data_IF_873114163569
#
_entry.id   IF_873114163569
#
_cell.length_a   1.000
_cell.length_b   1.000
_cell.length_c   1.000
_cell.angle_alpha   90.00
_cell.angle_beta   90.00
_cell.angle_gamma   90.00
#
_symmetry.space_group_name_H-M   'P 1'
#
loop_
_entity.id
_entity.type
_entity.pdbx_description
1 polymer ?
#
# COMPACT_ATOMS: atom_id res chain seq x y z
N UNK A 1 -10.07 8.51 -2.59
CA UNK A 1 -9.02 7.91 -1.92
C UNK A 1 -7.41 7.21 -2.27
N UNK A 2 -8.17 6.76 -3.53
CA UNK A 2 -7.19 5.77 -4.66
C UNK A 2 -6.15 6.87 -5.13
N UNK A 3 -6.66 8.14 -5.69
CA UNK A 3 -6.03 9.00 -6.45
C UNK A 3 -4.78 9.27 -5.24
N UNK A 4 -5.33 10.21 -4.39
CA UNK A 4 -4.23 10.72 -3.75
C UNK A 4 -3.43 10.21 -2.99
N UNK A 5 -3.67 8.84 -3.26
CA UNK A 5 -2.31 7.63 -2.29
C UNK A 5 -1.19 7.54 -3.66
N UNK A 6 -2.08 6.33 -4.47
CA UNK A 6 -1.63 6.14 -5.45
C UNK A 6 -0.73 6.93 -6.70
N UNK A 7 -1.54 7.87 -7.04
CA UNK A 7 -0.94 8.77 -8.04
C UNK A 7 0.48 8.81 -7.25
N UNK A 8 0.96 9.68 -6.16
CA UNK A 8 2.20 10.18 -5.60
C UNK A 8 2.69 8.97 -5.33
N UNK A 9 2.62 7.70 -4.81
CA UNK A 9 3.03 6.33 -4.85
C UNK A 9 3.75 5.91 -6.76
N UNK A 10 2.75 6.26 -7.31
CA UNK A 10 3.36 5.67 -8.71
C UNK A 10 4.25 7.04 -9.44
N UNK A 11 4.55 8.44 -9.04
CA UNK A 11 5.27 8.75 -9.58
C UNK A 11 6.53 9.29 -8.95
N UNK A 12 6.50 8.44 -7.67
CA UNK A 12 8.00 8.27 -6.61
C UNK A 12 8.39 6.78 -7.53
N UNK A 13 7.89 5.61 -7.69
CA UNK A 13 8.65 4.30 -8.39
C UNK A 13 8.66 4.51 -9.61
N UNK A 14 8.20 5.18 -10.33
CA UNK A 14 9.15 5.99 -11.42
C UNK A 14 10.22 6.52 -11.54
N UNK A 15 10.61 7.39 -10.62
CA UNK A 15 11.35 7.78 -10.25
C UNK A 15 12.89 7.35 -9.47
N UNK A 16 12.28 5.90 -8.88
CA UNK A 16 13.14 5.17 -7.98
C UNK A 16 12.88 3.83 -8.21
N UNK A 17 12.57 3.24 -9.57
CA UNK A 17 12.84 1.98 -9.28
C UNK A 17 12.96 0.79 -8.82
N UNK A 18 14.83 0.56 -8.75
CA UNK A 18 15.12 -0.22 -7.86
C UNK A 18 14.22 0.01 -6.11
N UNK A 19 13.21 0.84 -6.21
CA UNK A 19 12.61 0.65 -4.44
C UNK A 19 11.50 0.08 -4.11
N UNK A 20 11.04 -0.53 -5.48
CA UNK A 20 9.97 -1.23 -5.49
C UNK A 20 10.76 -2.29 -5.20
N UNK A 21 11.82 -2.92 -5.67
CA UNK A 21 12.44 -4.21 -5.01
C UNK A 21 12.81 -4.31 -3.49
N UNK A 22 12.91 -3.24 -3.00
CA UNK A 22 13.01 -3.07 -1.68
C UNK A 22 12.15 -3.09 -0.71
N UNK A 23 11.04 -2.45 -1.19
CA UNK A 23 9.46 -2.59 -0.68
C UNK A 23 9.15 -4.00 -0.86
N UNK A 24 8.56 -4.73 -2.26
CA UNK A 24 8.18 -5.97 -2.20
C UNK A 24 9.27 -6.94 -1.72
N UNK A 25 10.69 -7.18 -1.45
CA UNK A 25 11.54 -7.91 -0.85
C UNK A 25 11.28 -7.92 0.84
N UNK A 26 11.19 -7.07 1.16
CA UNK A 26 11.26 -6.50 2.65
C UNK A 26 10.74 -7.81 3.53
N UNK A 27 9.92 -8.51 3.17
CA UNK A 27 10.09 -9.94 4.06
C UNK A 27 11.13 -10.93 4.11
N UNK A 28 11.69 -10.73 2.88
CA UNK A 28 12.79 -11.88 2.70
C UNK A 28 14.01 -12.11 3.63
N UNK A 29 13.99 -10.41 4.24
CA UNK A 29 15.29 -10.21 5.01
C UNK A 29 15.14 -9.84 6.34
N UNK A 30 15.34 -9.86 7.74
CA UNK A 30 15.39 -9.37 8.57
C UNK A 30 15.52 -8.10 8.45
N UNK A 31 16.74 -7.84 8.17
CA UNK A 31 17.30 -6.09 8.46
C UNK A 31 16.98 -5.42 7.19
N UNK A 32 16.20 -5.54 5.79
CA UNK A 32 15.70 -4.87 5.17
C UNK A 32 13.89 -4.64 5.90
N UNK A 33 13.19 -5.83 6.60
CA UNK A 33 12.63 -5.42 7.38
C UNK A 33 12.20 -4.32 8.65
N UNK A 34 13.52 -4.54 8.54
CA UNK A 34 13.80 -3.42 10.22
C UNK A 34 13.84 -1.77 9.65
N UNK A 35 14.58 -2.05 8.21
CA UNK A 35 14.82 -0.52 8.32
C UNK A 35 13.76 -0.26 7.11
N UNK A 36 12.79 -0.29 7.04
CA UNK A 36 11.52 -0.07 6.25
C UNK A 36 10.65 -0.23 7.11
N UNK A 37 10.62 -1.16 8.35
CA UNK A 37 9.63 -1.15 9.59
C UNK A 37 9.15 0.60 9.51
N UNK A 38 9.48 1.76 10.26
CA UNK A 38 9.13 2.84 10.45
C UNK A 38 8.33 3.53 9.51
N UNK A 39 8.27 3.40 8.44
CA UNK A 39 7.60 3.67 6.90
C UNK A 39 6.41 2.75 7.05
N UNK A 40 6.28 1.39 7.52
CA UNK A 40 5.50 0.81 7.00
C UNK A 40 4.32 1.23 8.92
N UNK A 41 5.20 1.50 9.48
CA UNK A 41 4.36 2.24 10.66
C UNK A 41 3.65 3.43 10.59
N UNK A 42 4.58 4.17 9.81
CA UNK A 42 3.87 5.82 9.60
C UNK A 42 2.63 5.40 8.59
N UNK A 43 2.93 4.53 7.46
CA UNK A 43 1.54 4.49 6.97
C UNK A 43 0.47 3.76 7.66
N UNK A 44 0.71 2.87 8.05
CA UNK A 44 -0.23 2.19 9.29
C UNK A 44 -0.94 3.23 10.08
N UNK A 45 -0.17 4.24 10.38
CA UNK A 45 -0.57 5.27 11.58
C UNK A 45 -1.58 6.39 10.65
N UNK A 46 -1.43 7.03 9.38
CA UNK A 46 -1.67 7.72 8.72
C UNK A 46 -3.34 6.56 8.07
N UNK A 47 -3.46 5.47 7.57
CA UNK A 47 -4.21 4.62 7.82
C UNK A 47 -5.59 4.81 8.58
N UNK A 48 -4.88 4.19 9.58
CA UNK A 48 -5.65 4.21 10.92
C UNK A 48 -6.54 5.74 11.11
N UNK A 49 -5.57 7.00 11.18
CA UNK A 49 -6.38 8.01 11.81
C UNK A 49 -7.17 9.03 10.34
N UNK A 50 -6.74 8.25 9.36
CA UNK A 50 -8.24 8.03 8.24
C UNK A 50 -9.47 7.79 8.36
N UNK A 51 -8.87 6.42 9.14
CA UNK A 51 -10.33 4.94 9.01
C UNK A 51 -11.10 5.98 10.22
N UNK A 52 -10.45 5.74 10.85
CA UNK A 52 -11.11 6.82 12.24
C UNK A 52 -11.68 8.00 11.76
N UNK A 53 -11.62 8.79 11.16
CA UNK A 53 -12.66 9.88 10.92
C UNK A 53 -13.39 9.41 9.88
N UNK A 54 -13.38 8.73 8.79
CA UNK A 54 -14.64 8.66 8.44
C UNK A 54 -15.40 7.36 8.67
N UNK A 55 -14.65 6.51 9.39
CA UNK A 55 -15.88 5.50 10.41
C UNK A 55 -15.33 5.61 11.61
N UNK A 56 -16.12 6.25 12.28
CA UNK A 56 -15.53 6.20 13.89
C UNK A 56 -16.30 5.13 14.67
N UNK A 57 -17.43 4.89 14.02
CA UNK A 57 -18.02 3.67 14.61
C UNK A 57 -17.10 2.30 14.76
N UNK A 58 -16.15 2.01 13.42
CA UNK A 58 -15.45 0.78 13.83
C UNK A 58 -14.18 0.81 14.54
N UNK A 59 -14.04 -0.81 14.97
CA UNK A 59 -13.25 -0.32 16.48
C UNK A 59 -11.67 -0.43 15.59
N UNK A 60 -10.68 -0.18 16.79
CA UNK A 60 -9.48 0.51 16.38
C UNK A 60 -8.47 -1.33 16.02
N UNK A 61 -9.49 -2.12 16.16
CA UNK A 61 -8.91 -3.60 15.51
C UNK A 61 -8.89 -3.90 14.28
N UNK A 62 -10.12 -3.38 14.06
CA UNK A 62 -10.70 -3.65 12.32
C UNK A 62 -9.99 -2.39 11.64
N UNK A 63 -10.09 -1.39 12.16
CA UNK A 63 -9.10 -0.57 11.44
C UNK A 63 -7.52 -0.74 10.70
N UNK A 64 -7.11 -1.33 12.42
CA UNK A 64 -5.50 -1.99 12.33
C UNK A 64 -5.84 -2.83 10.98
N UNK A 65 -6.41 -4.12 11.26
CA UNK A 65 -6.66 -5.18 10.00
C UNK A 65 -6.84 -4.51 8.77
N UNK A 66 -7.76 -3.63 8.39
CA UNK A 66 -7.85 -2.85 7.11
C UNK A 66 -6.46 -2.33 6.71
N UNK A 67 -5.67 -1.22 7.75
CA UNK A 67 -4.75 -1.03 7.18
C UNK A 67 -3.48 -2.39 6.77
N UNK A 68 -3.12 -3.33 7.70
CA UNK A 68 -2.24 -4.25 7.20
C UNK A 68 -2.64 -5.07 5.98
N UNK A 69 -4.27 -5.08 5.93
CA UNK A 69 -4.25 -5.77 4.35
C UNK A 69 -4.09 -5.09 3.35
N UNK A 70 -4.32 -3.62 3.05
CA UNK A 70 -3.97 -2.33 2.35
C UNK A 70 -2.39 -2.34 1.80
N UNK A 71 -1.62 -2.66 3.16
CA UNK A 71 -0.17 -2.56 2.49
C UNK A 71 0.50 -3.83 2.48
N UNK A 72 -0.21 -4.66 2.87
CA UNK A 72 0.70 -5.96 2.06
C UNK A 72 0.27 -6.50 0.45
N UNK A 73 -1.39 -6.09 0.75
CA UNK A 73 -1.44 -6.07 -1.03
C UNK A 73 -0.94 -4.50 -1.83
N UNK A 74 -0.69 -3.83 -1.59
CA UNK A 74 -0.05 -2.88 -2.06
C UNK A 74 1.61 -3.61 -2.48
N UNK A 75 2.24 -3.68 -1.72
CA UNK A 75 3.49 -5.00 -1.75
C UNK A 75 3.84 -5.87 -2.33
N UNK A 76 2.49 -6.76 -2.26
CA UNK A 76 1.84 -7.95 -3.51
C UNK A 76 1.85 -7.40 -5.13
N UNK A 77 1.66 -6.63 -5.10
CA UNK A 77 1.32 -5.78 -6.49
C UNK A 77 2.52 -4.78 -6.90
N UNK A 78 3.10 -4.35 -6.00
CA UNK A 78 4.49 -4.10 -6.63
C UNK A 78 5.09 -4.84 -6.81
N UNK A 79 5.39 -6.24 -6.50
CA UNK A 79 6.29 -7.29 -6.35
C UNK A 79 6.03 -7.84 -8.03
N UNK A 80 4.76 -8.16 -8.51
CA UNK A 80 4.54 -8.02 -9.52
C UNK A 80 5.77 -7.53 -11.12
N UNK A 81 5.71 -6.14 -10.87
CA UNK A 81 6.62 -5.66 -11.92
C UNK A 81 7.53 -5.26 -11.28
N UNK A 82 8.50 -6.15 -10.28
CA UNK A 82 9.51 -6.19 -9.61
C UNK A 82 10.47 -7.77 -10.42
N UNK A 83 9.14 -8.56 -10.37
CA UNK A 83 9.82 -10.10 -10.55
C UNK A 83 8.93 -10.80 -11.80
N UNK A 84 8.19 -9.73 -12.52
CA UNK A 84 7.07 -10.07 -14.01
C UNK A 84 7.56 -8.77 -14.99
N UNK A 85 7.99 -9.35 -16.29
CA UNK A 85 7.99 -8.56 -17.65
C UNK A 85 6.76 -8.92 -17.63
N UNK A 86 5.44 -9.37 -17.72
CA UNK A 86 4.20 -10.09 -17.99
C UNK A 86 3.29 -8.45 -17.90
N UNK A 87 3.64 -7.28 -16.86
CA UNK A 87 2.79 -7.15 -16.60
C UNK A 87 3.55 -5.41 -16.09
N UNK A 88 3.23 -4.24 -16.54
CA UNK A 88 3.86 -3.06 -16.57
C UNK A 88 3.64 -2.48 -15.34
N UNK A 89 4.37 -1.38 -15.03
CA UNK A 89 4.07 -0.46 -14.03
C UNK A 89 2.82 0.04 -13.97
N UNK A 90 1.99 1.01 -14.75
CA UNK A 90 1.05 1.60 -15.15
C UNK A 90 -0.35 1.01 -14.91
N UNK A 91 0.21 -0.28 -15.59
CA UNK A 91 -1.22 -1.84 -15.21
C UNK A 91 -1.29 -1.71 -14.16
N UNK A 92 0.03 -2.18 -12.99
CA UNK A 92 -0.20 -2.64 -11.39
C UNK A 92 -0.69 -1.18 -10.96
N UNK A 93 -0.50 -0.44 -11.60
CA UNK A 93 -0.90 1.07 -10.48
C UNK A 93 -2.44 1.07 -10.81
N UNK A 94 -3.10 0.83 -12.27
CA UNK A 94 -4.79 1.01 -12.38
C UNK A 94 -4.88 0.28 -11.84
N UNK A 95 -4.76 -1.45 -11.49
CA UNK A 95 -5.30 -2.32 -10.97
C UNK A 95 -5.17 -1.82 -8.87
N UNK A 96 -4.00 -1.26 -8.62
CA UNK A 96 -4.12 -0.68 -7.26
C UNK A 96 -5.07 -0.10 -7.13
N UNK A 97 -5.50 1.37 -7.74
CA UNK A 97 -6.04 2.35 -7.63
C UNK A 97 -7.46 1.76 -7.65
N UNK A 98 -8.05 0.65 -8.71
CA UNK A 98 -9.49 0.15 -9.04
C UNK A 98 -9.46 -0.48 -7.24
N UNK A 99 -8.54 -1.52 -7.42
CA UNK A 99 -8.68 -2.47 -5.83
C UNK A 99 -8.91 -1.61 -4.72
N UNK A 100 -7.60 -0.75 -4.01
CA UNK A 100 -8.52 0.39 -3.00
C UNK A 100 -9.69 1.12 -3.21
N UNK A 101 -9.86 1.73 -4.36
CA UNK A 101 -11.27 2.36 -4.24
C UNK A 101 -12.45 1.22 -4.00
N UNK A 102 -12.55 0.27 -4.42
CA UNK A 102 -13.67 -0.67 -4.29
C UNK A 102 -13.48 -1.38 -2.93
N UNK A 103 -12.26 -1.76 -1.97
CA UNK A 103 -12.24 -2.53 -1.04
C UNK A 103 -13.07 -1.18 0.25
N UNK A 104 -11.73 -0.13 -0.18
CA UNK A 104 -12.89 0.97 0.91
C UNK A 104 -13.41 1.86 0.69
N UNK A 105 -14.78 1.11 -0.55
CA UNK A 105 -15.43 1.68 -0.87
C UNK A 105 -16.93 2.09 0.28
N UNK A 106 -16.65 0.24 0.83
CA UNK A 106 -17.93 0.73 2.21
C UNK A 106 -17.41 1.36 3.57
N UNK A 107 -16.21 2.18 3.44
CA UNK A 107 -15.48 2.34 5.13
C UNK A 107 -15.57 3.72 4.54
N UNK A 108 -15.79 4.89 3.12
CA UNK A 108 -15.25 6.31 3.34
C UNK A 108 -16.38 6.65 2.30
N UNK A 109 -17.81 6.56 2.62
CA UNK A 109 -19.06 7.54 2.32
C UNK A 109 -19.17 8.69 2.69
#
# INVERSE_FOLDING_TARGET
MGDQFVEPLREFVRHNRDFNVLFASSHTSKALSESIREADEAVLARTDAVLAYFRPDISAVERRRCGLICIHTIKGLLALVAYSDEVTLDEVFDEMKAMLNRYLAPLIK
#
